data_IF_881135892825
#
_entry.id   IF_881135892825
#
_cell.length_a   1.000
_cell.length_b   1.000
_cell.length_c   1.000
_cell.angle_alpha   90.00
_cell.angle_beta   90.00
_cell.angle_gamma   90.00
#
_symmetry.space_group_name_H-M   'P 1'
#
loop_
_entity.id
_entity.type
_entity.pdbx_description
1 polymer ?
#
# COMPACT_ATOMS: atom_id res chain seq x y z
N UNK A 1 6.35 27.45 -12.45
CA UNK A 1 5.23 26.84 -12.33
C UNK A 1 4.74 25.66 -12.82
N UNK A 2 4.69 24.98 -12.03
CA UNK A 2 4.69 23.21 -12.75
C UNK A 2 3.26 23.33 -12.84
N UNK A 3 3.36 22.92 -14.65
CA UNK A 3 2.67 22.67 -15.04
C UNK A 3 1.75 21.38 -15.02
N UNK A 4 0.86 21.28 -13.94
CA UNK A 4 0.18 20.60 -13.44
C UNK A 4 -0.81 19.75 -14.87
N UNK A 5 -1.18 19.84 -15.71
CA UNK A 5 -1.56 19.04 -16.82
C UNK A 5 -0.89 18.49 -17.78
N UNK A 6 0.30 18.50 -17.98
CA UNK A 6 1.57 18.04 -18.58
C UNK A 6 2.08 17.22 -17.18
N UNK A 7 2.38 17.48 -16.23
CA UNK A 7 2.47 16.75 -14.91
C UNK A 7 1.70 15.25 -14.93
N UNK A 8 0.57 15.47 -14.68
CA UNK A 8 -0.62 14.45 -14.77
C UNK A 8 -0.69 13.67 -15.87
N UNK A 9 -0.44 13.69 -17.11
CA UNK A 9 -0.88 13.49 -18.14
C UNK A 9 0.72 12.36 -18.79
N UNK A 10 1.54 12.34 -18.22
CA UNK A 10 2.62 11.57 -18.52
C UNK A 10 3.06 10.63 -17.40
N UNK A 11 1.98 10.13 -16.35
CA UNK A 11 2.41 9.32 -15.79
C UNK A 11 1.63 7.75 -15.81
N UNK A 12 2.13 6.90 -15.17
CA UNK A 12 1.89 5.45 -15.77
C UNK A 12 0.59 5.06 -14.76
N UNK A 13 0.04 3.84 -14.85
CA UNK A 13 -1.25 3.81 -14.17
C UNK A 13 -1.17 3.27 -12.16
N UNK A 14 0.12 2.88 -12.55
CA UNK A 14 0.78 1.98 -11.18
C UNK A 14 1.08 3.53 -10.21
N UNK A 15 1.47 4.39 -10.77
CA UNK A 15 2.02 5.98 -9.75
C UNK A 15 0.59 6.29 -9.49
N UNK A 16 -0.45 6.38 -10.07
CA UNK A 16 -1.68 6.82 -9.85
C UNK A 16 -2.42 5.87 -8.68
N UNK A 17 -2.41 4.59 -8.76
CA UNK A 17 -2.71 3.23 -7.81
C UNK A 17 -1.88 3.60 -6.43
N UNK A 18 -0.88 3.77 -6.46
CA UNK A 18 -0.10 4.20 -5.33
C UNK A 18 -0.41 5.00 -4.81
N UNK A 19 -0.79 6.58 -5.13
CA UNK A 19 -0.84 7.54 -4.66
C UNK A 19 -1.86 7.77 -3.64
N UNK A 20 -3.24 6.83 -4.79
CA UNK A 20 -4.68 6.99 -4.46
C UNK A 20 -4.38 6.28 -3.05
N UNK A 21 -3.71 4.84 -2.95
CA UNK A 21 -3.92 3.94 -2.02
C UNK A 21 -2.77 4.65 -0.51
N UNK A 22 -2.00 5.43 -0.84
CA UNK A 22 -1.85 6.82 0.03
C UNK A 22 -2.85 7.53 1.01
N UNK A 23 -3.60 8.09 -0.06
CA UNK A 23 -4.52 9.06 0.74
C UNK A 23 -5.67 7.88 1.44
N UNK A 24 -5.77 6.78 1.08
CA UNK A 24 -6.70 5.52 1.35
C UNK A 24 -6.01 5.68 2.71
N UNK A 25 -4.66 4.90 2.90
CA UNK A 25 -3.88 5.01 3.93
C UNK A 25 -4.51 6.03 4.91
N UNK A 26 -4.05 7.51 4.71
CA UNK A 26 -4.05 8.19 5.54
C UNK A 26 -5.52 8.39 6.20
N UNK A 27 -6.83 7.91 5.60
CA UNK A 27 -7.79 8.47 6.15
C UNK A 27 -8.06 6.86 6.90
N UNK A 28 -7.63 6.02 6.43
CA UNK A 28 -7.34 5.01 7.74
C UNK A 28 -6.85 5.23 8.76
N UNK A 29 -5.65 6.05 8.58
CA UNK A 29 -4.83 5.74 10.25
C UNK A 29 -5.76 7.02 10.64
N UNK A 30 -5.88 8.14 10.05
CA UNK A 30 -6.76 8.70 10.95
C UNK A 30 -7.99 8.34 11.14
N UNK A 31 -8.66 7.56 10.88
CA UNK A 31 -10.19 7.08 11.56
C UNK A 31 -9.31 5.94 12.87
N UNK A 32 -8.54 5.24 12.56
CA UNK A 32 -7.68 4.44 13.75
C UNK A 32 -7.48 5.17 14.87
N UNK A 33 -6.79 6.37 14.80
CA UNK A 33 -6.63 7.21 16.07
C UNK A 33 -7.27 7.72 16.49
N UNK A 34 -9.06 8.29 15.91
CA UNK A 34 -10.04 8.58 16.54
C UNK A 34 -10.55 7.46 17.14
N UNK A 35 -10.95 6.07 16.89
CA UNK A 35 -11.40 4.93 17.20
C UNK A 35 -10.81 3.72 17.46
N UNK A 36 -9.71 4.01 17.35
CA UNK A 36 -9.08 2.09 17.50
C UNK A 36 -8.88 2.17 19.14
N UNK A 37 -8.94 2.80 19.83
CA UNK A 37 -9.03 2.49 21.09
C UNK A 37 -10.05 2.31 22.08
N UNK A 38 -10.07 0.70 22.36
CA UNK A 38 -11.26 0.18 23.16
C UNK A 38 -11.35 -0.11 24.84
N UNK A 39 -11.29 0.71 25.23
CA UNK A 39 -11.21 0.54 26.86
C UNK A 39 -11.83 -0.94 27.31
N UNK A 40 -13.31 -1.02 27.17
CA UNK A 40 -13.80 -1.84 27.52
C UNK A 40 -12.96 -3.23 27.19
N UNK A 41 -11.89 -3.45 26.17
CA UNK A 41 -11.20 -4.78 25.62
C UNK A 41 -9.55 -4.51 26.11
N UNK A 42 -9.61 -3.15 26.95
CA UNK A 42 -7.94 -3.39 27.16
C UNK A 42 -7.12 -3.05 26.04
N UNK A 43 -7.66 -2.21 24.67
CA UNK A 43 -6.75 -2.14 23.47
C UNK A 43 -6.80 -0.62 23.43
N UNK A 44 -5.55 -0.74 23.11
CA UNK A 44 -4.70 0.86 22.81
C UNK A 44 -4.55 0.81 21.22
N UNK A 45 -4.17 2.37 21.40
CA UNK A 45 -3.89 2.72 19.44
C UNK A 45 -2.20 2.30 20.10
N UNK A 46 -1.91 2.01 18.68
CA UNK A 46 -0.27 1.29 18.46
C UNK A 46 0.52 2.95 17.55
N UNK A 47 1.32 3.38 18.82
CA UNK A 47 2.07 4.26 17.86
C UNK A 47 3.22 3.53 16.57
N UNK A 48 3.22 2.46 16.37
CA UNK A 48 3.92 1.42 15.47
C UNK A 48 3.28 1.79 14.22
N UNK A 49 1.82 1.31 14.40
CA UNK A 49 1.12 1.07 13.38
C UNK A 49 1.00 2.39 12.07
N UNK A 50 0.80 3.46 13.07
CA UNK A 50 0.45 5.00 12.75
C UNK A 50 2.29 5.20 12.15
N UNK A 51 3.31 4.85 12.79
CA UNK A 51 4.82 5.22 11.95
C UNK A 51 4.69 4.64 11.14
N UNK A 52 4.56 3.05 10.93
CA UNK A 52 4.80 2.31 9.72
C UNK A 52 4.07 3.18 8.90
N UNK A 53 2.68 2.96 8.64
CA UNK A 53 1.71 3.65 7.91
C UNK A 53 2.46 5.21 7.07
N UNK A 54 2.92 5.96 8.07
CA UNK A 54 3.35 7.26 7.49
C UNK A 54 4.59 7.10 6.60
N UNK A 55 5.42 6.32 7.21
CA UNK A 55 6.82 5.33 6.35
C UNK A 55 5.89 5.16 5.19
N UNK A 56 4.96 3.71 4.78
CA UNK A 56 4.62 3.47 3.64
C UNK A 56 4.23 4.82 2.90
N UNK A 57 3.24 5.58 3.20
CA UNK A 57 2.45 6.38 2.32
C UNK A 57 4.00 7.10 1.79
N UNK A 58 4.53 8.10 2.42
CA UNK A 58 6.21 8.42 1.84
C UNK A 58 6.49 7.34 0.66
N UNK A 59 6.87 6.15 1.36
CA UNK A 59 7.63 5.45 0.07
C UNK A 59 6.98 5.48 -0.87
N UNK A 60 5.64 5.23 -1.19
CA UNK A 60 4.47 4.57 -2.06
C UNK A 60 4.62 5.87 -3.25
N UNK A 61 4.89 7.89 -2.56
CA UNK A 61 5.15 8.78 -3.16
C UNK A 61 6.36 8.61 -3.98
N UNK A 62 7.19 8.65 -3.34
CA UNK A 62 8.39 8.20 -3.78
C UNK A 62 9.03 7.42 -4.77
N UNK A 63 7.91 6.03 -4.65
CA UNK A 63 8.09 5.29 -6.18
C UNK A 63 7.31 5.47 -6.92
N UNK A 64 6.20 6.45 -7.13
CA UNK A 64 5.63 7.03 -7.99
C UNK A 64 6.32 8.50 -8.53
N UNK A 65 7.46 9.11 -7.87
CA UNK A 65 7.89 9.91 -8.70
C UNK A 65 9.45 9.13 -9.25
N UNK A 66 10.05 8.20 -8.57
CA UNK A 66 10.93 7.62 -9.08
C UNK A 66 10.71 6.77 -10.06
N UNK A 67 9.95 6.33 -10.18
CA UNK A 67 9.06 5.09 -11.05
C UNK A 67 10.07 3.94 -10.45
N UNK A 68 10.47 3.73 -9.54
CA UNK A 68 11.44 2.69 -9.30
C UNK A 68 11.00 1.26 -8.48
N UNK A 69 11.01 0.53 -9.50
CA UNK A 69 9.94 -1.13 -9.45
C UNK A 69 10.33 -1.79 -7.48
N UNK A 70 11.59 -1.35 -7.23
CA UNK A 70 11.60 -1.99 -5.82
C UNK A 70 11.00 -1.14 -4.66
N UNK A 71 11.00 0.39 -4.80
CA UNK A 71 10.10 0.93 -3.99
C UNK A 71 8.75 0.54 -3.75
N UNK A 72 8.07 0.32 -5.36
CA UNK A 72 6.40 -0.26 -5.45
C UNK A 72 6.86 -1.56 -4.19
N UNK A 73 7.20 -2.36 -4.70
CA UNK A 73 7.34 -4.10 -3.64
C UNK A 73 7.48 -3.37 -2.02
N UNK A 74 8.48 -2.49 -1.86
CA UNK A 74 8.83 -2.26 -0.09
C UNK A 74 7.86 -1.44 0.46
N UNK A 75 7.04 -0.79 -0.38
CA UNK A 75 5.59 0.11 -0.06
C UNK A 75 4.82 -0.81 0.13
N UNK A 76 4.19 -1.66 -0.89
CA UNK A 76 3.34 -3.02 -0.55
C UNK A 76 3.66 -4.32 0.66
N UNK A 77 4.99 -4.06 0.94
CA UNK A 77 5.47 -4.95 2.24
C UNK A 77 4.71 -4.61 3.53
N UNK A 78 5.44 -3.02 3.69
CA UNK A 78 5.20 -1.82 4.42
C UNK A 78 3.51 -2.17 4.87
N UNK A 79 2.83 -1.84 3.99
CA UNK A 79 1.20 -1.95 3.68
C UNK A 79 0.55 -3.10 4.40
N UNK A 80 1.23 -4.15 3.81
CA UNK A 80 0.64 -5.40 4.74
C UNK A 80 0.76 -5.47 5.95
N UNK A 81 2.85 -5.34 6.36
CA UNK A 81 2.86 -5.25 7.65
C UNK A 81 1.82 -4.48 8.78
N UNK A 82 1.44 -3.21 8.23
CA UNK A 82 0.61 -1.71 9.08
C UNK A 82 -1.05 -2.46 8.87
N UNK A 83 -1.15 -3.57 8.33
CA UNK A 83 -2.64 -4.02 8.18
C UNK A 83 -2.25 -5.46 8.96
N UNK A 84 -1.60 -5.84 9.02
CA UNK A 84 -0.80 -7.22 9.88
C UNK A 84 -1.13 -6.69 11.52
N UNK A 85 -0.14 -5.17 11.94
CA UNK A 85 0.14 -5.01 13.11
C UNK A 85 -1.26 -4.48 13.67
N UNK A 86 -1.83 -3.87 13.05
CA UNK A 86 -3.44 -3.61 13.40
C UNK A 86 -3.78 -4.45 13.83
N UNK A 87 -3.90 -5.65 12.83
CA UNK A 87 -5.10 -7.10 13.58
C UNK A 87 -4.51 -7.67 14.74
N UNK A 88 -3.11 -7.88 14.91
CA UNK A 88 -2.21 -7.83 15.78
C UNK A 88 -2.55 -7.32 17.14
N UNK A 89 -2.72 -5.65 16.96
CA UNK A 89 -3.04 -5.03 18.14
C UNK A 89 -4.38 -5.18 18.77
N UNK A 90 -5.35 -5.60 17.85
CA UNK A 90 -6.93 -5.67 18.13
C UNK A 90 -7.18 -6.98 18.38
N UNK A 91 -6.37 -7.67 18.51
CA UNK A 91 -6.44 -9.18 18.83
C UNK A 91 -7.85 -9.46 20.13
N UNK A 92 -7.13 -9.20 21.09
CA UNK A 92 -8.28 -9.27 22.20
C UNK A 92 -9.76 -8.75 21.94
N UNK A 93 -9.89 -7.75 20.89
CA UNK A 93 -11.31 -7.09 21.16
C UNK A 93 -11.39 -8.10 20.02
N UNK A 94 -11.37 -8.75 18.76
CA UNK A 94 -11.97 -9.80 18.09
C UNK A 94 -11.86 -11.07 18.49
N UNK A 95 -11.19 -11.52 20.09
CA UNK A 95 -11.53 -12.81 20.50
C UNK A 95 -12.43 -12.50 21.35
N UNK A 96 -12.51 -11.29 21.68
CA UNK A 96 -13.91 -11.13 22.89
C UNK A 96 -15.29 -11.00 21.96
N UNK A 97 -15.29 -10.72 20.68
CA UNK A 97 -16.10 -10.07 20.08
C UNK A 97 -16.53 -11.73 19.12
N UNK A 98 -15.66 -12.65 19.30
CA UNK A 98 -15.90 -14.27 18.51
C UNK A 98 -16.26 -14.74 19.29
N UNK A 99 -16.14 -15.00 20.95
CA UNK A 99 -15.97 -15.77 21.77
C UNK A 99 -18.02 -15.37 22.35
N UNK A 100 -18.25 -14.23 21.91
CA UNK A 100 -19.46 -13.89 22.45
C UNK A 100 -19.99 -13.35 23.63
N UNK A 101 -18.46 -12.91 24.45
CA UNK A 101 -18.98 -12.92 26.05
C UNK A 101 -19.36 -11.66 26.69
N UNK A 102 -19.75 -10.76 25.30
CA UNK A 102 -21.05 -9.93 25.98
C UNK A 102 -21.66 -9.70 24.82
N UNK A 103 -22.36 -10.62 24.15
CA UNK A 103 -23.17 -10.45 22.87
C UNK A 103 -22.69 -9.11 21.68
N UNK A 104 -21.18 -8.90 22.11
CA UNK A 104 -20.96 -7.69 21.40
C UNK A 104 -20.91 -7.97 19.91
N UNK A 105 -20.92 -6.78 19.06
CA UNK A 105 -20.25 -7.15 17.71
C UNK A 105 -19.54 -6.31 17.16
N UNK A 106 -18.80 -6.42 15.73
CA UNK A 106 -17.41 -5.49 15.59
C UNK A 106 -18.38 -3.89 15.45
N UNK A 107 -17.68 -2.99 15.81
CA UNK A 107 -17.86 -1.50 15.50
C UNK A 107 -17.52 -1.55 14.24
N UNK A 108 -18.48 -0.70 13.64
CA UNK A 108 -18.15 0.12 12.17
C UNK A 108 -17.05 0.39 11.93
N UNK A 109 -16.31 1.15 12.90
CA UNK A 109 -15.06 1.90 12.64
C UNK A 109 -14.23 0.79 12.65
N UNK A 110 -14.13 -0.14 13.67
CA UNK A 110 -12.73 -1.42 13.38
C UNK A 110 -13.11 -1.60 11.92
N UNK A 111 -14.34 -2.22 11.36
CA UNK A 111 -14.32 -3.02 10.46
C UNK A 111 -13.80 -1.59 9.21
N UNK A 112 -14.75 -0.58 9.14
CA UNK A 112 -14.07 0.31 8.24
C UNK A 112 -12.69 0.18 8.33
N UNK A 113 -11.85 0.76 9.32
CA UNK A 113 -10.60 0.71 9.55
C UNK A 113 -9.85 -0.74 8.67
N UNK A 114 -10.13 -2.09 9.37
CA UNK A 114 -9.26 -2.54 8.71
C UNK A 114 -9.58 -3.30 7.11
N UNK A 115 -10.77 -2.80 6.43
CA UNK A 115 -11.45 -3.11 5.10
C UNK A 115 -10.63 -2.00 4.60
N UNK A 116 -10.24 -0.81 5.08
CA UNK A 116 -9.58 0.30 4.20
C UNK A 116 -7.75 0.03 4.12
N UNK A 117 -7.08 -0.51 5.40
CA UNK A 117 -6.01 -1.06 4.78
C UNK A 117 -5.83 -2.65 4.63
N UNK A 118 -6.83 -2.91 4.19
CA UNK A 118 -6.94 -4.29 3.33
C UNK A 118 -6.66 -4.05 1.94
N UNK A 119 -7.39 -3.01 1.75
CA UNK A 119 -8.09 -2.31 0.30
C UNK A 119 -6.44 -1.73 0.00
N UNK A 120 -5.97 -1.07 0.91
CA UNK A 120 -4.72 -0.17 0.72
C UNK A 120 -3.55 -1.28 0.21
N UNK A 121 -3.24 -2.18 0.70
CA UNK A 121 -2.43 -3.58 0.88
C UNK A 121 -2.63 -3.78 -0.87
N UNK A 122 -3.57 -4.23 -0.62
CA UNK A 122 -4.19 -4.62 -2.41
C UNK A 122 -3.83 -3.76 -3.25
N UNK A 123 -3.88 -2.97 -3.41
CA UNK A 123 -4.10 -1.54 -4.24
C UNK A 123 -2.63 -1.59 -4.22
N UNK A 124 -2.08 -1.41 -3.48
CA UNK A 124 -0.23 -1.41 -3.67
C UNK A 124 0.01 -2.41 -4.15
N UNK A 125 -0.53 -3.84 -3.62
CA UNK A 125 0.62 -5.44 -4.39
C UNK A 125 0.21 -4.89 -5.86
N UNK A 126 -1.19 -4.45 -6.48
CA UNK A 126 -1.41 -4.34 -7.64
C UNK A 126 -0.75 -3.56 -8.21
N UNK A 127 -0.25 -2.25 -8.01
CA UNK A 127 0.64 -0.92 -8.39
C UNK A 127 2.41 -2.10 -8.39
N UNK A 128 2.41 -2.80 -7.59
CA UNK A 128 4.32 -3.48 -7.75
C UNK A 128 3.74 -4.64 -8.30
N UNK A 129 2.69 -5.55 -9.02
CA UNK A 129 3.08 -6.33 -9.86
C UNK A 129 2.62 -5.81 -11.35
N UNK A 130 2.08 -4.60 -11.42
CA UNK A 130 2.21 -3.57 -12.86
C UNK A 130 3.17 -3.49 -13.27
N UNK A 131 3.94 -2.38 -11.88
CA UNK A 131 5.60 -2.18 -12.26
C UNK A 131 6.33 -2.94 -12.70
N UNK A 132 6.28 -4.16 -11.71
CA UNK A 132 6.97 -5.74 -12.57
C UNK A 132 7.12 -6.11 -14.16
N UNK A 133 5.44 -6.40 -14.48
CA UNK A 133 5.15 -6.96 -15.91
C UNK A 133 5.97 -5.86 -16.55
N UNK A 134 5.73 -4.47 -16.45
CA UNK A 134 5.98 -3.50 -17.45
C UNK A 134 7.76 -3.45 -17.62
N UNK A 135 8.50 -3.39 -16.15
CA UNK A 135 9.57 -3.68 -16.17
C UNK A 135 10.56 -4.79 -16.73
N UNK A 136 9.44 -5.84 -16.51
CA UNK A 136 10.20 -7.11 -17.80
C UNK A 136 10.17 -7.13 -19.10
N UNK A 137 9.04 -6.00 -19.65
CA UNK A 137 8.82 -6.23 -20.77
C UNK A 137 9.30 -5.27 -21.42
N UNK A 138 10.43 -4.35 -20.76
CA UNK A 138 11.19 -3.27 -21.22
C UNK A 138 12.49 -4.13 -21.31
N UNK A 139 12.99 -4.68 -20.27
CA UNK A 139 14.10 -5.58 -20.29
C UNK A 139 14.25 -6.45 -21.29
N UNK A 140 13.08 -6.94 -21.83
CA UNK A 140 12.76 -8.00 -22.77
C UNK A 140 13.17 -7.69 -23.95
N UNK A 141 12.48 -6.30 -24.30
CA UNK A 141 12.75 -5.78 -25.65
C UNK A 141 14.10 -4.90 -26.01
N UNK A 142 14.89 -4.33 -24.94
CA UNK A 142 15.88 -3.86 -25.28
C UNK A 142 16.85 -5.24 -25.60
N UNK A 143 16.72 -6.07 -25.02
CA UNK A 143 17.61 -7.69 -25.45
C UNK A 143 17.34 -7.86 -26.52
N UNK A 144 16.10 -8.11 -27.33
CA UNK A 144 16.21 -8.17 -28.49
C UNK A 144 16.18 -7.30 -29.64
N UNK A 145 16.33 -5.89 -29.37
CA UNK A 145 16.81 -4.74 -29.97
C UNK A 145 18.63 -5.64 -30.59
N UNK A 146 19.09 -5.27 -29.13
CA UNK A 146 20.70 -5.43 -29.13
C UNK A 146 21.24 -6.76 -29.92
N UNK A 147 20.60 -8.13 -30.33
CA UNK A 147 20.73 -9.08 -30.52
C UNK A 147 20.44 -8.93 -32.07
N UNK A 148 19.79 -7.60 -32.41
CA UNK A 148 19.78 -7.47 -34.12
C UNK A 148 20.61 -6.91 -34.38
N UNK A 149 21.37 -5.70 -34.02
CA UNK A 149 22.54 -4.78 -34.13
C UNK A 149 23.77 -5.69 -34.25
N UNK A 150 23.85 -6.68 -33.02
CA UNK A 150 24.91 -6.95 -32.97
C UNK A 150 25.13 -8.62 -34.05
N UNK A 151 23.88 -8.73 -35.19
CA UNK A 151 23.99 -9.59 -36.18
C UNK A 151 24.48 -9.07 -37.37
N UNK A 152 24.48 -7.56 -37.50
CA UNK A 152 24.30 -6.74 -38.97
C UNK A 152 26.25 -6.52 -39.39
N UNK A 153 26.49 -6.52 -37.80
CA UNK A 153 28.30 -6.52 -38.48
C UNK A 153 29.39 -7.77 -38.30
N UNK A 154 28.34 -9.10 -38.38
CA UNK A 154 28.52 -10.56 -38.34
C UNK A 154 28.48 -10.96 -39.96
N UNK A 155 27.66 -9.94 -41.02
CA UNK A 155 27.52 -10.83 -42.29
C UNK A 155 28.20 -9.74 -43.30
#
# INVERSE_FOLDING_TARGET
MINLKKFISGRRAEDYIVAAAGIVMLAAVILYACTGEQPAFNVTVSGEVIAVAVIAIVLGYAAAVLHFQALYFLACLLNLHVFLQFIVTQLRYISNVLVAIDGTTFTPAFLCTAVLMAIVWLASLAAAIIAAVKGGRAQKAGAADAQSVGGEEQS
#
